data_IF_672376456472
#
_entry.id   IF_672376456472
#
_cell.length_a   1.000
_cell.length_b   1.000
_cell.length_c   1.000
_cell.angle_alpha   90.00
_cell.angle_beta   90.00
_cell.angle_gamma   90.00
#
_symmetry.space_group_name_H-M   'P 1'
#
loop_
_entity.id
_entity.type
_entity.pdbx_description
1 polymer ?
#
# COMPACT_ATOMS: atom_id res chain seq x y z
N UNK A 1 63.08 -34.11 14.57
CA UNK A 1 63.51 -35.74 14.38
C UNK A 1 62.93 -36.78 15.70
N UNK A 2 62.91 -38.27 14.94
CA UNK A 2 62.48 -38.81 16.08
C UNK A 2 63.63 -40.05 15.70
N UNK A 3 64.13 -41.00 17.02
CA UNK A 3 65.18 -41.24 16.81
C UNK A 3 64.84 -42.41 17.54
N UNK A 4 64.78 -44.27 17.23
CA UNK A 4 64.43 -45.48 17.66
C UNK A 4 65.47 -46.05 17.60
N UNK A 5 66.02 -46.51 19.51
CA UNK A 5 67.41 -47.41 19.62
C UNK A 5 66.64 -48.81 19.91
N UNK A 6 67.30 -49.64 19.03
CA UNK A 6 67.29 -50.73 19.72
C UNK A 6 68.07 -51.29 20.97
N UNK A 7 67.19 -51.54 22.42
CA UNK A 7 67.52 -51.84 24.23
C UNK A 7 68.47 -51.98 24.04
N UNK A 8 68.96 -53.77 23.07
CA UNK A 8 69.81 -54.44 23.65
C UNK A 8 70.90 -54.06 22.28
N UNK A 9 70.74 -53.46 21.35
CA UNK A 9 72.26 -53.05 20.67
C UNK A 9 71.74 -51.68 20.79
N UNK A 10 72.36 -50.17 20.76
CA UNK A 10 72.25 -49.16 20.93
C UNK A 10 73.17 -48.48 19.91
N UNK A 11 73.67 -49.05 18.83
CA UNK A 11 74.10 -48.72 17.38
C UNK A 11 73.10 -49.32 16.19
N UNK A 12 72.13 -50.03 16.93
CA UNK A 12 70.95 -49.97 15.76
C UNK A 12 69.95 -48.65 16.35
N UNK A 13 70.30 -47.94 15.59
CA UNK A 13 69.13 -46.96 15.36
C UNK A 13 68.68 -46.73 14.00
N UNK A 14 67.34 -46.15 13.84
CA UNK A 14 66.31 -45.92 12.96
C UNK A 14 66.34 -44.46 13.10
N UNK A 15 66.66 -43.49 12.71
CA UNK A 15 65.89 -41.97 12.75
C UNK A 15 64.64 -41.33 11.48
N UNK A 16 63.67 -41.09 11.98
CA UNK A 16 62.83 -40.51 11.10
C UNK A 16 62.57 -39.02 11.41
N UNK A 17 62.30 -37.89 10.72
CA UNK A 17 61.72 -37.36 10.41
C UNK A 17 60.71 -36.51 11.14
N UNK A 18 60.11 -36.08 11.76
CA UNK A 18 58.83 -35.44 12.10
C UNK A 18 58.52 -34.14 11.54
N UNK A 19 57.62 -33.77 10.40
CA UNK A 19 57.77 -32.73 10.30
C UNK A 19 56.39 -31.86 11.44
N UNK A 20 56.76 -31.00 12.30
CA UNK A 20 55.56 -30.20 12.54
C UNK A 20 55.13 -29.00 11.67
N UNK A 21 54.01 -29.16 11.32
CA UNK A 21 53.38 -27.44 10.63
C UNK A 21 52.46 -26.98 11.89
N UNK A 22 52.71 -25.79 11.63
CA UNK A 22 51.88 -24.92 12.53
C UNK A 22 51.27 -23.59 11.40
N UNK A 23 50.10 -24.38 11.34
CA UNK A 23 48.50 -23.76 10.38
C UNK A 23 47.84 -22.27 11.31
N UNK A 24 48.30 -20.80 10.88
CA UNK A 24 47.71 -19.44 11.55
C UNK A 24 46.57 -19.97 11.83
N UNK A 25 45.88 -18.81 12.71
CA UNK A 25 44.56 -18.74 13.04
C UNK A 25 43.67 -17.89 12.17
N UNK A 26 42.62 -18.04 11.69
CA UNK A 26 42.00 -16.45 11.28
C UNK A 26 42.31 -15.58 11.62
N UNK A 27 42.46 -14.67 10.37
CA UNK A 27 42.67 -12.83 10.63
C UNK A 27 41.37 -12.15 11.09
N UNK A 28 41.09 -12.23 11.80
CA UNK A 28 39.88 -11.00 12.51
C UNK A 28 40.37 -10.06 12.24
N UNK A 29 39.56 -9.22 11.01
CA UNK A 29 39.37 -7.56 11.03
C UNK A 29 38.52 -6.66 12.28
N UNK A 30 37.23 -7.36 12.54
CA UNK A 30 37.15 -6.50 13.70
C UNK A 30 35.74 -7.82 14.07
N UNK A 31 35.78 -7.56 15.42
CA UNK A 31 35.35 -8.61 16.33
C UNK A 31 33.48 -8.66 16.58
N UNK A 32 33.58 -7.10 16.48
CA UNK A 32 31.94 -7.27 17.00
C UNK A 32 31.54 -6.62 15.36
N UNK A 33 30.70 -6.83 14.80
CA UNK A 33 29.77 -6.41 13.61
C UNK A 33 28.04 -5.75 14.00
N UNK A 34 28.20 -4.21 14.14
CA UNK A 34 27.02 -3.38 14.08
C UNK A 34 26.05 -3.38 13.31
N UNK A 35 25.02 -4.12 13.49
CA UNK A 35 23.64 -5.00 12.05
C UNK A 35 22.81 -3.61 12.88
N UNK A 36 22.42 -3.02 11.93
CA UNK A 36 21.05 -1.75 12.47
C UNK A 36 20.31 -1.71 11.08
N UNK A 37 18.87 -1.83 11.48
CA UNK A 37 18.21 -2.82 10.29
C UNK A 37 16.76 -2.00 11.14
N UNK A 38 15.67 -1.79 9.90
CA UNK A 38 14.43 -1.80 10.13
C UNK A 38 13.58 -2.97 10.18
N UNK A 39 12.27 -3.02 11.29
CA UNK A 39 11.39 -3.34 10.72
C UNK A 39 10.98 -3.64 9.19
N UNK A 40 10.64 -4.76 8.61
CA UNK A 40 10.80 -4.50 7.01
C UNK A 40 9.50 -5.51 6.75
N UNK A 41 9.20 -6.16 7.76
CA UNK A 41 7.21 -7.11 7.46
C UNK A 41 6.54 -6.39 8.02
N UNK A 42 5.13 -6.84 7.38
CA UNK A 42 3.97 -6.13 7.60
C UNK A 42 3.61 -6.57 9.35
N UNK A 43 4.07 -7.13 9.74
CA UNK A 43 3.94 -7.79 11.23
C UNK A 43 3.95 -6.06 12.00
N UNK A 44 5.54 -5.51 12.32
CA UNK A 44 5.72 -4.61 12.66
C UNK A 44 5.98 -4.93 14.28
N UNK A 45 6.66 -6.23 14.59
CA UNK A 45 6.57 -6.95 15.80
C UNK A 45 8.32 -6.45 16.21
N UNK A 46 9.21 -5.83 15.43
CA UNK A 46 10.25 -6.22 15.64
C UNK A 46 11.54 -7.06 15.33
N UNK A 47 10.91 -8.28 14.36
CA UNK A 47 11.35 -9.27 13.78
C UNK A 47 11.82 -9.00 12.22
N UNK A 48 12.51 -8.85 12.04
CA UNK A 48 13.10 -9.13 10.58
C UNK A 48 14.00 -9.90 9.62
N UNK A 49 13.76 -10.38 8.71
CA UNK A 49 14.92 -11.07 8.00
C UNK A 49 16.31 -11.14 7.56
N UNK A 50 17.08 -11.69 8.08
CA UNK A 50 18.92 -10.93 8.53
C UNK A 50 19.37 -12.02 7.02
N UNK A 51 19.97 -11.66 6.41
CA UNK A 51 20.94 -12.56 5.76
C UNK A 51 22.59 -12.28 6.56
N UNK A 52 23.06 -13.17 7.41
CA UNK A 52 23.81 -13.35 8.16
C UNK A 52 25.43 -13.61 7.16
N UNK A 53 25.26 -14.07 6.24
CA UNK A 53 26.80 -14.63 5.65
C UNK A 53 27.18 -12.89 4.84
N UNK A 54 26.41 -11.81 4.68
CA UNK A 54 26.10 -10.72 4.00
C UNK A 54 27.56 -10.31 4.97
N UNK A 55 27.66 -10.16 5.96
CA UNK A 55 29.06 -9.42 6.79
C UNK A 55 29.93 -10.85 7.12
N UNK A 56 30.57 -11.78 6.51
CA UNK A 56 31.17 -12.18 6.52
C UNK A 56 32.76 -11.90 6.02
N UNK A 57 32.89 -10.76 5.06
CA UNK A 57 33.52 -9.78 4.74
C UNK A 57 34.21 -8.92 5.49
N UNK A 58 33.22 -8.40 6.65
CA UNK A 58 33.82 -7.79 7.81
C UNK A 58 34.43 -7.73 8.69
N UNK A 59 34.36 -9.53 8.86
CA UNK A 59 35.00 -10.22 9.95
C UNK A 59 36.50 -10.65 9.57
N UNK A 60 36.48 -10.79 8.12
CA UNK A 60 37.95 -11.51 7.83
C UNK A 60 38.27 -11.30 5.78
N UNK A 61 39.18 -10.58 5.65
CA UNK A 61 39.99 -10.81 4.38
C UNK A 61 40.00 -12.06 3.69
N UNK A 62 39.83 -13.04 4.52
CA UNK A 62 40.12 -14.26 3.85
C UNK A 62 38.70 -15.05 3.63
N UNK A 63 37.88 -14.50 4.15
CA UNK A 63 36.20 -14.62 4.15
C UNK A 63 36.23 -16.00 3.15
N UNK A 64 36.12 -16.02 1.80
CA UNK A 64 35.87 -17.05 0.44
C UNK A 64 36.49 -17.97 0.77
N UNK A 65 37.73 -18.85 1.64
CA UNK A 65 38.49 -19.67 1.73
C UNK A 65 38.18 -19.69 3.66
N UNK A 66 37.40 -19.20 4.50
CA UNK A 66 37.03 -19.50 5.79
C UNK A 66 35.49 -20.21 5.85
N UNK A 67 35.37 -21.00 6.63
CA UNK A 67 33.91 -21.48 7.11
C UNK A 67 33.32 -20.36 8.22
N UNK A 68 32.12 -20.01 7.92
CA UNK A 68 31.57 -19.19 9.02
C UNK A 68 30.51 -20.26 10.17
N UNK A 69 30.65 -20.09 10.56
CA UNK A 69 28.96 -20.99 11.48
C UNK A 69 28.92 -19.77 12.50
N UNK A 70 27.58 -20.07 12.82
CA UNK A 70 26.46 -18.71 13.57
C UNK A 70 25.55 -19.36 14.82
N UNK A 71 25.55 -18.42 15.78
CA UNK A 71 25.04 -19.40 16.87
C UNK A 71 23.85 -18.10 17.63
N UNK A 72 23.00 -18.77 17.96
CA UNK A 72 22.25 -17.95 19.13
C UNK A 72 22.56 -17.28 20.67
N UNK A 73 23.46 -18.95 21.01
CA UNK A 73 24.14 -18.70 22.14
C UNK A 73 25.64 -18.76 22.36
N UNK A 74 26.25 -18.07 23.46
CA UNK A 74 27.63 -17.99 23.60
C UNK A 74 28.42 -18.97 23.77
N UNK A 75 27.90 -20.29 24.44
CA UNK A 75 28.50 -21.32 24.54
C UNK A 75 28.56 -21.87 23.07
N UNK A 76 27.86 -21.54 22.05
CA UNK A 76 27.96 -22.30 20.58
C UNK A 76 27.29 -23.38 20.49
N UNK A 77 26.14 -23.76 21.45
CA UNK A 77 25.53 -24.72 21.41
C UNK A 77 24.23 -24.68 20.47
N UNK A 78 23.59 -23.83 20.10
CA UNK A 78 22.54 -23.75 19.50
C UNK A 78 22.76 -22.88 18.08
N UNK A 79 23.33 -23.93 17.00
CA UNK A 79 23.35 -23.58 15.72
C UNK A 79 22.45 -23.25 14.60
N UNK A 80 22.71 -22.21 14.17
CA UNK A 80 21.75 -21.44 13.02
C UNK A 80 21.92 -22.15 12.01
N UNK A 81 20.96 -22.81 11.46
CA UNK A 81 21.10 -23.73 10.30
C UNK A 81 21.29 -23.45 8.93
N UNK A 82 19.86 -22.27 8.85
CA UNK A 82 20.02 -21.18 7.56
C UNK A 82 20.46 -19.78 8.35
N UNK A 83 21.19 -19.40 7.94
CA UNK A 83 22.20 -18.41 8.22
C UNK A 83 21.81 -17.08 6.92
N UNK A 84 21.11 -17.85 5.72
CA UNK A 84 20.59 -16.71 5.02
C UNK A 84 19.19 -16.18 4.82
N UNK A 85 18.75 -16.59 6.27
CA UNK A 85 17.18 -16.34 6.34
C UNK A 85 17.13 -16.15 7.74
N UNK A 86 17.92 -15.64 8.84
CA UNK A 86 18.17 -15.41 10.00
C UNK A 86 16.74 -14.27 10.87
N UNK A 87 15.82 -15.01 11.61
CA UNK A 87 14.98 -14.16 12.34
C UNK A 87 15.41 -13.95 13.44
N UNK A 88 15.19 -12.42 13.40
CA UNK A 88 15.82 -12.09 15.26
C UNK A 88 14.75 -12.52 16.08
N UNK A 89 15.65 -12.48 17.62
CA UNK A 89 14.22 -12.63 18.27
C UNK A 89 13.72 -12.13 19.36
N UNK A 90 14.43 -11.10 18.87
CA UNK A 90 14.00 -9.39 19.88
C UNK A 90 14.71 -8.59 19.16
N UNK A 91 14.34 -7.34 20.10
CA UNK A 91 14.78 -6.15 19.22
C UNK A 91 16.42 -6.08 19.29
N UNK A 92 16.28 -5.95 20.36
CA UNK A 92 18.36 -6.28 20.12
C UNK A 92 18.50 -7.60 20.30
N UNK A 93 19.52 -8.20 19.35
CA UNK A 93 19.76 -9.50 19.06
C UNK A 93 21.20 -10.15 19.13
N UNK A 94 21.76 -11.13 19.60
CA UNK A 94 23.36 -11.27 19.76
C UNK A 94 23.53 -12.55 18.51
N UNK A 95 23.92 -12.69 17.35
CA UNK A 95 25.04 -13.48 16.87
C UNK A 95 26.11 -14.27 17.16
N UNK A 96 26.46 -15.16 17.69
CA UNK A 96 27.40 -15.53 18.13
C UNK A 96 28.44 -16.35 16.88
N UNK A 97 29.62 -15.56 16.05
CA UNK A 97 30.04 -16.01 15.29
C UNK A 97 31.36 -17.58 15.60
N UNK A 98 31.77 -17.91 15.14
CA UNK A 98 33.14 -19.27 14.38
C UNK A 98 33.19 -19.27 13.33
N UNK A 99 34.74 -18.97 13.10
CA UNK A 99 35.09 -18.90 12.10
C UNK A 99 36.28 -20.17 11.97
N UNK A 100 36.63 -20.52 10.83
CA UNK A 100 37.24 -21.95 10.44
C UNK A 100 38.03 -22.05 9.82
N UNK A 101 39.50 -22.01 9.34
CA UNK A 101 40.40 -21.92 8.19
C UNK A 101 40.20 -23.37 7.36
N UNK A 102 40.52 -23.44 6.26
CA UNK A 102 40.72 -24.69 5.81
C UNK A 102 41.51 -25.48 6.09
N UNK A 103 42.46 -25.48 6.71
CA UNK A 103 43.18 -26.81 7.82
C UNK A 103 42.84 -26.72 9.17
N UNK A 104 41.32 -26.17 9.58
CA UNK A 104 40.68 -26.77 10.63
C UNK A 104 41.40 -25.59 11.75
N UNK A 105 42.03 -24.52 11.72
CA UNK A 105 42.01 -23.51 12.76
C UNK A 105 40.64 -22.79 13.18
N UNK A 106 40.37 -22.69 14.31
CA UNK A 106 39.40 -22.34 14.76
C UNK A 106 39.37 -20.86 15.76
N UNK A 107 38.75 -19.72 15.50
CA UNK A 107 38.56 -18.64 15.69
C UNK A 107 36.97 -18.97 16.53
N UNK A 108 36.91 -18.42 17.45
CA UNK A 108 35.30 -18.12 17.91
C UNK A 108 35.51 -17.08 19.12
N UNK A 109 34.25 -16.76 19.66
CA UNK A 109 34.05 -15.55 20.69
C UNK A 109 34.55 -16.02 21.97
N UNK A 110 35.66 -17.12 22.28
CA UNK A 110 36.13 -17.56 23.78
C UNK A 110 37.34 -17.10 23.53
N UNK A 111 38.08 -16.72 24.33
CA UNK A 111 39.92 -16.08 24.41
C UNK A 111 39.50 -16.13 25.76
N UNK A 112 40.94 -16.65 26.54
CA UNK A 112 40.95 -17.38 28.16
C UNK A 112 41.30 -15.26 28.52
N UNK A 113 41.10 -14.19 27.71
CA UNK A 113 41.44 -12.88 28.23
C UNK A 113 40.48 -11.96 28.40
N UNK A 114 39.14 -12.59 27.55
CA UNK A 114 37.44 -12.27 28.10
C UNK A 114 36.82 -10.84 26.24
N UNK A 115 38.41 -10.35 25.83
CA UNK A 115 37.78 -9.25 24.69
C UNK A 115 37.81 -10.02 23.61
N UNK A 116 37.94 -11.15 22.67
CA UNK A 116 38.17 -11.27 21.48
C UNK A 116 36.51 -11.97 20.93
N UNK A 117 35.27 -11.56 21.42
CA UNK A 117 34.21 -12.49 21.19
C UNK A 117 33.75 -11.81 19.48
N UNK A 118 33.72 -12.67 18.73
CA UNK A 118 32.95 -12.54 17.58
C UNK A 118 31.62 -12.79 17.60
N UNK A 119 30.77 -11.98 17.06
CA UNK A 119 29.73 -11.51 17.03
C UNK A 119 29.07 -10.38 16.35
N UNK A 120 27.15 -10.56 15.93
CA UNK A 120 26.82 -9.96 15.42
C UNK A 120 25.93 -8.97 16.30
N UNK A 121 25.94 -7.80 16.74
CA UNK A 121 24.70 -7.34 17.40
C UNK A 121 24.11 -6.77 16.11
N UNK A 122 22.58 -7.54 16.74
CA UNK A 122 21.44 -7.02 15.40
C UNK A 122 20.72 -6.09 16.17
N UNK A 123 20.50 -4.80 16.21
CA UNK A 123 19.57 -4.28 16.70
C UNK A 123 18.33 -3.56 15.20
N UNK A 124 17.15 -3.96 15.74
CA UNK A 124 15.69 -3.81 14.99
C UNK A 124 15.05 -2.74 15.20
N UNK A 125 15.10 -1.59 14.79
CA UNK A 125 14.10 -0.27 14.89
C UNK A 125 12.47 -1.24 14.83
N UNK A 126 11.84 -0.92 15.81
CA UNK A 126 10.26 -1.51 15.58
C UNK A 126 9.57 -0.35 14.89
N UNK A 127 9.09 -0.71 14.47
CA UNK A 127 7.87 0.14 13.27
C UNK A 127 7.81 0.90 14.18
N UNK A 128 7.62 2.69 14.48
CA UNK A 128 7.48 4.05 15.24
C UNK A 128 6.02 4.33 14.64
N UNK A 129 5.43 3.79 13.68
CA UNK A 129 3.94 4.01 13.40
C UNK A 129 2.94 3.40 14.74
N UNK A 130 2.47 3.95 15.23
CA UNK A 130 1.76 3.10 16.11
C UNK A 130 0.53 2.45 15.44
N UNK A 131 0.54 1.08 16.08
CA UNK A 131 -0.85 0.21 15.42
C UNK A 131 -2.16 0.96 16.16
N UNK A 132 -2.11 1.99 17.04
CA UNK A 132 -3.27 2.59 16.99
C UNK A 132 -3.38 3.41 15.83
N UNK A 133 -2.75 4.36 15.53
CA UNK A 133 -2.84 4.55 14.02
C UNK A 133 -3.07 4.01 13.16
N UNK A 134 -2.87 3.05 13.04
CA UNK A 134 -3.33 2.01 11.51
C UNK A 134 -4.83 1.77 11.58
N UNK A 135 -4.92 1.65 13.38
CA UNK A 135 -6.22 1.20 13.73
C UNK A 135 -7.35 2.29 13.35
N UNK A 136 -6.77 3.60 13.90
CA UNK A 136 -8.16 4.65 13.85
C UNK A 136 -8.30 5.63 12.89
N UNK A 137 -6.65 5.50 12.11
CA UNK A 137 -6.64 6.18 10.88
C UNK A 137 -6.50 5.68 9.34
N UNK A 138 -6.90 4.07 9.69
CA UNK A 138 -7.12 4.13 8.04
C UNK A 138 -8.31 4.73 7.31
N UNK A 139 -7.67 6.00 6.85
CA UNK A 139 -8.91 6.64 6.22
C UNK A 139 -8.77 6.31 5.02
N UNK A 140 -10.37 6.06 5.00
CA UNK A 140 -10.10 5.68 3.62
C UNK A 140 -10.72 7.27 3.07
N UNK A 141 -10.24 7.77 1.91
CA UNK A 141 -10.24 9.06 1.03
C UNK A 141 -11.13 8.68 -0.05
N UNK A 142 -12.13 8.84 -0.50
CA UNK A 142 -12.72 8.82 -1.61
C UNK A 142 -12.95 9.61 -2.53
N UNK A 143 -12.72 9.63 -4.04
CA UNK A 143 -13.43 10.41 -4.90
C UNK A 143 -14.13 9.92 -5.81
N UNK A 144 -15.23 10.43 -6.60
CA UNK A 144 -16.02 9.88 -8.17
C UNK A 144 -15.11 9.37 -8.80
N UNK A 145 -15.58 8.53 -9.59
CA UNK A 145 -14.92 8.69 -11.09
C UNK A 145 -15.00 9.60 -12.03
N UNK A 146 -13.98 10.26 -12.47
CA UNK A 146 -14.25 11.42 -13.29
C UNK A 146 -13.41 11.30 -14.66
N UNK A 147 -13.51 12.31 -15.75
CA UNK A 147 -12.85 12.19 -16.78
C UNK A 147 -11.55 11.88 -17.22
N UNK A 148 -10.98 11.43 -16.62
CA UNK A 148 -9.28 11.43 -16.17
C UNK A 148 -9.11 9.77 -17.28
N UNK A 149 -9.13 9.49 -18.32
CA UNK A 149 -9.28 8.37 -19.28
C UNK A 149 -10.36 8.22 -19.42
N UNK A 150 -10.69 7.53 -19.09
CA UNK A 150 -12.59 7.11 -18.94
C UNK A 150 -13.01 7.30 -17.98
N UNK A 151 -14.35 7.33 -17.91
CA UNK A 151 -15.86 7.70 -16.81
C UNK A 151 -15.90 6.81 -15.83
N UNK A 152 -15.44 5.62 -16.62
CA UNK A 152 -15.63 4.10 -15.57
C UNK A 152 -14.32 3.12 -15.40
N UNK A 153 -13.38 3.58 -15.50
CA UNK A 153 -11.58 3.33 -15.72
C UNK A 153 -11.35 2.91 -14.26
N UNK A 154 -11.97 3.53 -13.21
CA UNK A 154 -11.73 3.54 -11.55
C UNK A 154 -10.13 4.50 -11.46
N UNK A 155 -10.06 4.96 -12.34
CA UNK A 155 -8.96 6.27 -12.23
C UNK A 155 -8.96 7.29 -12.30
N UNK A 156 -9.00 8.19 -11.43
CA UNK A 156 -9.03 9.53 -10.81
C UNK A 156 -7.91 10.46 -10.17
N UNK A 157 -8.47 11.45 -9.92
CA UNK A 157 -7.57 12.42 -9.42
C UNK A 157 -7.19 12.90 -8.31
N UNK A 158 -6.58 12.38 -6.96
CA UNK A 158 -6.81 12.98 -5.90
C UNK A 158 -5.69 14.21 -5.58
N UNK A 159 -6.45 14.73 -5.18
CA UNK A 159 -5.94 16.14 -4.87
C UNK A 159 -4.22 15.74 -4.11
N UNK A 160 -3.55 16.88 -4.44
CA UNK A 160 -1.82 16.80 -2.88
C UNK A 160 -2.65 17.16 -1.39
N UNK A 161 -4.12 17.85 -1.34
CA UNK A 161 -4.44 18.57 -0.10
C UNK A 161 -4.76 16.96 0.53
N UNK A 162 -5.01 15.64 0.18
CA UNK A 162 -5.38 14.52 0.46
C UNK A 162 -3.92 14.26 0.66
N UNK A 163 -2.98 13.92 -0.07
CA UNK A 163 -1.49 13.33 0.48
C UNK A 163 -1.09 14.24 2.00
N UNK A 164 -1.35 15.74 2.10
CA UNK A 164 -0.82 16.43 2.67
C UNK A 164 -1.53 16.39 3.82
N UNK A 165 -2.89 15.78 4.06
CA UNK A 165 -3.69 15.64 5.34
C UNK A 165 -3.03 14.03 6.17
N UNK A 166 -2.54 13.18 4.96
CA UNK A 166 -2.05 11.63 5.66
C UNK A 166 -1.09 11.99 6.33
N UNK A 167 0.13 12.95 6.00
CA UNK A 167 1.67 13.59 6.56
C UNK A 167 0.88 14.18 7.53
N UNK A 168 0.36 15.10 7.52
CA UNK A 168 -0.21 15.37 8.71
C UNK A 168 -0.96 14.80 9.84
N UNK A 169 -1.28 13.75 9.70
CA UNK A 169 -2.00 12.98 10.65
C UNK A 169 -1.10 12.30 11.54
N UNK A 170 -0.06 11.75 10.08
CA UNK A 170 1.13 11.03 10.95
C UNK A 170 2.06 11.76 11.31
N UNK A 171 2.28 12.82 11.30
CA UNK A 171 3.26 13.64 12.31
C UNK A 171 2.23 14.04 13.93
N UNK A 172 1.10 14.36 13.38
CA UNK A 172 0.48 14.27 14.69
C UNK A 172 0.34 12.97 15.72
N UNK A 173 0.26 11.86 15.03
CA UNK A 173 0.44 10.48 15.46
C UNK A 173 1.22 10.20 16.98
N UNK A 174 2.27 10.97 17.07
CA UNK A 174 3.11 10.72 18.23
C UNK A 174 4.14 12.01 18.23
N UNK A 175 3.73 12.80 19.61
CA UNK A 175 4.64 13.70 20.39
C UNK A 175 6.17 13.87 19.59
N UNK A 176 6.64 12.67 19.46
CA UNK A 176 8.23 12.69 19.20
C UNK A 176 8.44 13.14 17.80
N UNK A 177 6.97 13.08 16.84
CA UNK A 177 7.49 12.93 15.54
C UNK A 177 7.45 14.73 15.30
N UNK A 178 6.77 15.26 16.51
CA UNK A 178 7.09 16.87 15.94
C UNK A 178 8.38 17.65 17.02
N UNK A 179 9.07 16.49 17.20
CA UNK A 179 10.15 17.37 18.17
C UNK A 179 11.62 17.06 17.38
N UNK A 180 11.43 15.83 16.47
CA UNK A 180 12.59 15.22 15.78
C UNK A 180 12.34 15.82 14.05
N UNK A 181 13.14 16.05 13.62
CA UNK A 181 13.76 16.13 12.35
C UNK A 181 13.74 14.41 11.52
N UNK A 182 11.62 14.09 11.31
CA UNK A 182 11.86 13.65 10.44
C UNK A 182 11.20 13.64 8.96
N UNK A 183 11.82 12.44 7.80
CA UNK A 183 11.28 12.89 6.62
C UNK A 183 10.17 11.91 6.66
N UNK A 184 8.89 11.88 6.01
CA UNK A 184 7.86 11.40 5.94
C UNK A 184 8.06 11.06 4.35
N UNK A 185 7.98 10.19 3.84
CA UNK A 185 7.81 9.48 2.35
C UNK A 185 6.51 8.82 1.97
N UNK A 186 5.53 9.24 1.00
CA UNK A 186 4.30 8.15 0.77
C UNK A 186 4.66 7.00 -0.47
N UNK A 187 4.21 5.95 -0.67
CA UNK A 187 4.25 4.94 -1.65
C UNK A 187 2.99 4.45 -2.05
N UNK A 188 3.09 3.58 -3.09
CA UNK A 188 1.87 3.00 -3.75
C UNK A 188 2.15 1.50 -3.59
N UNK A 189 2.82 1.16 -2.38
CA UNK A 189 2.98 -0.20 -2.27
C UNK A 189 3.67 -0.59 -1.26
N UNK A 190 3.90 -1.84 -0.11
CA UNK A 190 4.78 -2.04 0.65
C UNK A 190 6.02 -2.34 0.48
N UNK A 191 6.69 -2.48 -1.30
CA UNK A 191 8.00 -2.65 -1.13
C UNK A 191 8.85 -1.47 -1.26
N UNK A 192 7.98 -0.68 -2.44
CA UNK A 192 8.40 0.91 -2.17
C UNK A 192 8.75 1.62 -0.72
N UNK A 193 7.54 1.02 0.20
CA UNK A 193 7.77 2.05 1.12
C UNK A 193 8.39 0.95 2.38
N UNK A 194 9.10 -0.03 2.50
CA UNK A 194 10.09 -0.78 2.76
C UNK A 194 11.37 -0.23 2.25
N UNK A 195 11.65 -0.10 0.93
CA UNK A 195 13.19 0.77 0.33
C UNK A 195 13.11 2.00 0.27
N UNK A 196 11.90 2.63 0.51
CA UNK A 196 11.90 4.33 0.07
C UNK A 196 12.32 4.25 -1.50
N UNK A 197 12.12 3.95 -2.27
CA UNK A 197 12.02 3.76 -4.07
C UNK A 197 10.48 4.33 -4.43
N UNK A 198 11.05 5.23 -5.29
CA UNK A 198 9.59 5.55 -6.13
C UNK A 198 8.84 6.53 -5.16
N UNK A 199 8.80 7.43 -4.17
CA UNK A 199 8.30 8.39 -3.56
C UNK A 199 6.86 9.12 -4.21
N UNK A 200 5.84 8.99 -3.90
CA UNK A 200 4.92 10.21 -4.07
C UNK A 200 5.32 11.36 -4.26
N UNK A 201 5.43 12.57 -5.19
CA UNK A 201 5.53 13.65 -5.47
C UNK A 201 3.89 14.37 -4.36
N UNK A 202 4.58 15.04 -3.31
CA UNK A 202 3.66 15.35 -2.48
C UNK A 202 2.88 17.02 -3.17
N UNK A 203 4.01 17.39 -3.86
CA UNK A 203 3.66 19.11 -4.38
C UNK A 203 2.52 18.58 -5.64
N UNK A 204 2.07 17.58 -6.12
CA UNK A 204 1.63 17.72 -7.36
C UNK A 204 0.14 16.51 -7.00
N UNK A 205 -0.80 17.00 -7.71
CA UNK A 205 -1.97 15.69 -7.59
C UNK A 205 -1.55 14.46 -7.70
N UNK A 206 -1.99 13.60 -6.96
CA UNK A 206 -1.85 12.25 -7.08
C UNK A 206 -2.76 11.40 -8.05
N UNK A 207 -2.88 10.53 -9.51
CA UNK A 207 -3.64 9.69 -9.85
C UNK A 207 -3.39 8.70 -9.46
N UNK A 208 -4.20 7.70 -8.89
CA UNK A 208 -4.06 6.29 -9.03
C UNK A 208 -3.71 5.34 -9.49
N UNK A 209 -3.07 4.22 -9.57
CA UNK A 209 -2.04 3.32 -10.65
C UNK A 209 -3.07 2.22 -10.89
N UNK A 210 -3.75 1.89 -9.51
CA UNK A 210 -4.67 0.60 -9.70
C UNK A 210 -6.03 0.95 -9.17
N UNK A 211 -6.65 0.66 -10.37
CA UNK A 211 -8.06 1.19 -11.00
C UNK A 211 -9.01 0.78 -8.99
N UNK A 212 -10.05 1.25 -9.35
CA UNK A 212 -10.78 1.73 -8.14
C UNK A 212 -10.36 1.63 -6.74
N UNK A 213 -9.29 0.82 -5.75
CA UNK A 213 -8.31 1.07 -4.58
C UNK A 213 -7.15 0.99 -4.96
N UNK A 214 -6.40 1.96 -3.65
CA UNK A 214 -5.18 2.25 -3.91
C UNK A 214 -4.45 2.22 -2.69
N UNK A 215 -3.61 1.40 -2.28
CA UNK A 215 -2.83 1.51 -0.67
C UNK A 215 -1.99 2.56 -0.75
N UNK A 216 -1.87 3.41 0.18
CA UNK A 216 -1.10 4.21 0.38
C UNK A 216 -0.31 3.76 1.73
N UNK A 217 1.55 3.46 1.32
CA UNK A 217 2.17 3.20 1.90
C UNK A 217 3.18 3.94 2.65
N UNK A 218 3.14 4.67 3.42
CA UNK A 218 4.34 5.76 4.35
C UNK A 218 5.31 4.89 4.78
N UNK A 219 6.53 5.75 4.64
CA UNK A 219 8.09 5.62 5.11
C UNK A 219 8.41 6.42 5.89
N UNK A 220 8.49 6.55 7.64
CA UNK A 220 9.07 7.57 8.14
C UNK A 220 10.53 7.70 8.51
N UNK A 221 11.76 7.72 8.21
CA UNK A 221 12.87 8.34 8.91
C UNK A 221 13.55 9.85 9.55
N UNK A 222 14.42 9.17 10.80
CA UNK A 222 14.60 10.15 11.40
C UNK A 222 16.26 10.73 10.84
N UNK A 223 16.15 11.35 9.91
CA UNK A 223 17.73 12.24 9.62
C UNK A 223 18.62 12.45 10.47
N UNK A 224 18.17 13.06 11.55
CA UNK A 224 19.10 13.31 12.54
C UNK A 224 20.04 12.40 13.47
N UNK A 225 19.36 11.05 13.34
CA UNK A 225 19.91 9.74 13.69
C UNK A 225 20.85 9.03 12.49
N UNK A 226 22.57 9.01 12.42
CA UNK A 226 23.00 8.76 11.40
C UNK A 226 23.29 7.03 11.65
N UNK A 227 23.18 6.32 13.04
CA UNK A 227 23.44 5.00 13.50
C UNK A 227 22.17 4.11 12.97
N UNK A 228 21.15 4.86 13.24
CA UNK A 228 19.74 4.57 13.10
C UNK A 228 18.56 5.65 12.68
N UNK A 229 18.44 5.03 11.35
CA UNK A 229 17.72 6.16 10.40
C UNK A 229 16.17 6.04 10.54
N UNK A 230 15.48 4.54 10.58
CA UNK A 230 14.29 3.91 10.31
C UNK A 230 13.38 3.83 12.09
N UNK A 231 12.43 4.62 11.86
CA UNK A 231 11.36 4.87 12.48
C UNK A 231 10.43 3.97 12.11
N UNK A 232 10.16 3.08 10.46
CA UNK A 232 8.64 2.67 10.08
C UNK A 232 7.97 2.67 9.08
N UNK A 233 7.72 2.18 8.39
CA UNK A 233 6.71 2.23 7.70
C UNK A 233 5.43 1.07 8.12
N UNK A 234 4.57 1.80 7.52
CA UNK A 234 3.37 0.86 7.48
C UNK A 234 2.23 1.22 6.28
N UNK A 235 0.96 0.58 6.14
CA UNK A 235 -0.12 1.35 5.06
C UNK A 235 -1.03 2.10 5.83
N UNK A 236 -1.08 3.68 5.71
CA UNK A 236 -1.64 4.38 6.57
C UNK A 236 -2.75 4.79 5.92
N UNK A 237 -2.82 4.62 4.73
CA UNK A 237 -4.58 5.10 4.12
C UNK A 237 -4.76 4.58 3.01
N UNK A 238 -6.08 4.04 2.24
CA UNK A 238 -6.85 3.63 0.98
C UNK A 238 -7.06 5.06 0.57
N UNK A 239 -7.17 4.97 -0.95
CA UNK A 239 -7.54 6.05 -1.83
C UNK A 239 -8.49 5.23 -2.74
N UNK A 240 -9.78 5.39 -2.48
CA UNK A 240 -10.88 4.84 -3.21
C UNK A 240 -11.41 5.98 -4.38
N UNK A 241 -11.87 5.04 -5.56
CA UNK A 241 -12.43 5.39 -6.68
C UNK A 241 -13.98 4.89 -6.91
N UNK A 242 -14.80 5.74 -6.29
CA UNK A 242 -16.47 5.36 -6.95
C UNK A 242 -16.66 5.18 -7.95
N UNK A 243 -17.01 4.41 -8.51
CA UNK A 243 -17.95 4.23 -10.29
C UNK A 243 -18.98 5.40 -10.31
N UNK A 244 -18.96 6.12 -11.23
CA UNK A 244 -19.91 7.23 -11.41
C UNK A 244 -21.36 6.19 -11.86
N UNK A 245 -22.51 6.32 -11.96
CA UNK A 245 -23.49 6.09 -13.07
C UNK A 245 -23.31 6.83 -14.07
N UNK A 246 -24.19 6.49 -14.99
CA UNK A 246 -24.28 7.31 -16.41
C UNK A 246 -25.64 7.12 -16.58
N UNK A 247 -25.72 7.90 -17.23
CA UNK A 247 -26.95 8.92 -17.31
C UNK A 247 -27.29 9.32 -19.33
N UNK A 248 -27.80 7.75 -19.59
CA UNK A 248 -27.88 7.66 -20.95
C UNK A 248 -28.70 8.55 -21.62
N UNK A 249 -28.81 8.90 -22.74
CA UNK A 249 -29.42 10.02 -23.44
C UNK A 249 -30.92 9.58 -23.65
N UNK A 250 -31.69 10.21 -23.29
CA UNK A 250 -32.88 9.80 -23.05
C UNK A 250 -34.29 10.41 -24.35
N UNK A 251 -35.27 10.47 -25.01
CA UNK A 251 -35.50 11.21 -25.98
C UNK A 251 -37.44 10.42 -25.91
N UNK A 252 -37.95 11.69 -25.82
CA UNK A 252 -39.61 11.69 -26.17
C UNK A 252 -40.13 12.09 -27.46
N UNK A 253 -40.76 11.30 -27.99
CA UNK A 253 -42.27 11.68 -29.16
C UNK A 253 -42.28 13.37 -29.13
N UNK A 254 -42.58 14.33 -29.65
CA UNK A 254 -43.06 15.69 -29.73
C UNK A 254 -44.48 15.51 -29.62
N UNK A 255 -45.62 16.19 -29.47
CA UNK A 255 -46.88 16.08 -29.35
C UNK A 255 -47.69 17.19 -29.62
N UNK A 256 -49.10 17.15 -30.08
CA UNK A 256 -49.92 17.89 -30.54
C UNK A 256 -50.28 18.25 -29.57
N UNK A 257 -50.96 19.55 -29.37
CA UNK A 257 -51.97 20.35 -27.84
C UNK A 257 -53.17 19.82 -28.51
N UNK A 258 -53.72 19.04 -27.46
CA UNK A 258 -55.37 18.57 -27.60
C UNK A 258 -55.18 17.19 -28.26
N UNK A 259 -54.04 16.67 -28.95
CA UNK A 259 -54.32 15.39 -29.86
C UNK A 259 -54.63 14.00 -28.83
N UNK A 260 -54.25 14.20 -27.38
CA UNK A 260 -54.71 12.78 -27.08
C UNK A 260 -56.16 12.93 -26.03
N UNK A 261 -56.97 11.15 -25.84
CA UNK A 261 -58.09 11.34 -25.25
C UNK A 261 -57.91 11.71 -23.63
N UNK A 262 -56.67 12.05 -23.18
CA UNK A 262 -56.05 12.11 -21.65
C UNK A 262 -56.10 14.08 -21.84
N UNK A 263 -55.82 15.13 -23.00
CA UNK A 263 -56.01 16.19 -23.40
C UNK A 263 -56.66 16.59 -23.79
N UNK A 264 -57.92 17.29 -23.09
CA UNK A 264 -59.31 17.48 -23.90
C UNK A 264 -59.37 18.96 -24.15
N UNK A 265 -58.44 19.54 -23.81
CA UNK A 265 -58.49 21.10 -23.87
C UNK A 265 -56.96 21.96 -24.77
N UNK A 266 -57.58 21.90 -26.05
CA UNK A 266 -56.98 22.05 -27.03
C UNK A 266 -56.19 23.42 -27.23
N UNK A 267 -55.09 24.28 -26.83
CA UNK A 267 -54.41 25.53 -27.18
C UNK A 267 -54.45 26.05 -25.77
N UNK A 268 -53.76 24.96 -24.73
CA UNK A 268 -53.32 25.43 -23.44
C UNK A 268 -51.55 25.59 -23.64
N UNK A 269 -51.19 24.56 -24.21
CA UNK A 269 -49.72 24.22 -24.54
C UNK A 269 -49.48 23.11 -23.70
N UNK A 270 -50.44 22.62 -23.20
CA UNK A 270 -50.30 21.42 -22.02
C UNK A 270 -49.83 20.16 -22.94
N UNK A 271 -49.37 19.14 -21.93
CA UNK A 271 -49.76 18.00 -22.91
C UNK A 271 -49.43 17.01 -21.36
N UNK A 272 -49.98 16.06 -21.54
CA UNK A 272 -49.65 14.60 -20.88
C UNK A 272 -48.64 13.39 -20.93
N UNK A 273 -47.17 14.10 -21.42
CA UNK A 273 -46.61 12.98 -21.68
C UNK A 273 -46.32 11.78 -20.75
N UNK A 274 -46.76 10.53 -21.89
CA UNK A 274 -46.08 9.40 -21.33
C UNK A 274 -45.03 9.10 -20.49
N UNK A 275 -44.50 9.17 -19.46
CA UNK A 275 -42.54 9.34 -19.14
C UNK A 275 -42.42 7.08 -18.87
N UNK A 276 -43.52 6.76 -18.84
CA UNK A 276 -43.34 5.21 -18.42
C UNK A 276 -42.22 4.75 -18.77
N UNK A 277 -41.33 4.82 -20.07
CA UNK A 277 -40.46 4.10 -20.40
C UNK A 277 -38.83 4.56 -20.14
N UNK A 278 -39.07 6.39 -19.86
CA UNK A 278 -37.88 7.11 -19.84
C UNK A 278 -36.71 6.67 -18.31
N UNK A 279 -37.40 6.37 -17.67
CA UNK A 279 -36.36 4.95 -16.86
C UNK A 279 -35.39 3.97 -17.19
N UNK A 280 -36.06 2.82 -18.33
CA UNK A 280 -35.69 2.03 -18.71
C UNK A 280 -34.59 2.90 -20.38
N UNK A 281 -34.54 3.60 -20.57
CA UNK A 281 -33.74 4.42 -21.63
C UNK A 281 -32.66 4.91 -21.01
N UNK A 282 -33.47 5.89 -19.67
CA UNK A 282 -31.87 6.62 -18.58
C UNK A 282 -30.90 5.34 -18.30
N UNK A 283 -31.26 4.11 -17.83
CA UNK A 283 -30.48 3.37 -17.47
C UNK A 283 -29.59 1.93 -18.28
N UNK A 284 -30.28 2.51 -19.73
CA UNK A 284 -29.93 0.89 -20.47
C UNK A 284 -28.77 1.85 -21.54
N UNK A 285 -27.63 1.15 -21.48
CA UNK A 285 -26.43 1.23 -22.63
C UNK A 285 -26.99 1.61 -24.17
N UNK A 286 -27.36 2.31 -24.41
CA UNK A 286 -28.12 1.83 -26.02
C UNK A 286 -27.17 1.35 -26.98
N UNK A 287 -25.85 0.61 -26.71
CA UNK A 287 -25.00 0.29 -27.52
C UNK A 287 -24.91 -1.31 -27.20
N UNK A 288 -25.09 -1.62 -25.74
CA UNK A 288 -25.07 -2.93 -25.46
C UNK A 288 -26.16 -3.46 -24.79
N UNK A 289 -26.91 -2.96 -24.82
CA UNK A 289 -28.22 -2.71 -24.54
C UNK A 289 -28.36 -3.17 -22.74
N UNK A 290 -27.25 -3.16 -22.11
CA UNK A 290 -26.52 -3.16 -20.62
C UNK A 290 -27.80 -2.37 -20.08
N UNK A 291 -28.52 -2.71 -18.61
CA UNK A 291 -28.99 -1.72 -17.80
C UNK A 291 -28.47 -2.04 -16.89
N UNK A 292 -28.04 -0.87 -16.09
CA UNK A 292 -27.88 -0.67 -14.81
C UNK A 292 -28.78 -0.83 -13.52
N UNK A 293 -28.15 -1.50 -12.19
CA UNK A 293 -29.16 -1.52 -11.19
C UNK A 293 -29.43 -0.58 -10.77
N UNK A 294 -31.13 -0.26 -11.15
CA UNK A 294 -31.70 0.80 -10.50
C UNK A 294 -31.81 0.51 -9.23
N UNK A 295 -31.71 -0.65 -8.32
CA UNK A 295 -31.53 -0.56 -6.65
C UNK A 295 -31.15 0.21 -6.12
N UNK A 296 -29.50 0.41 -6.82
CA UNK A 296 -28.61 1.18 -6.20
C UNK A 296 -28.59 2.96 -6.54
N UNK A 297 -29.66 3.00 -6.94
CA UNK A 297 -29.09 4.67 -7.79
C UNK A 297 -30.85 5.22 -7.10
N UNK A 298 -30.43 6.48 -7.18
CA UNK A 298 -31.42 7.52 -6.98
C UNK A 298 -31.62 8.50 -7.95
N UNK A 299 -32.99 8.36 -8.73
CA UNK A 299 -33.26 9.31 -9.90
C UNK A 299 -33.96 10.58 -9.55
N UNK A 300 -33.57 11.70 -9.59
CA UNK A 300 -34.00 13.12 -9.82
C UNK A 300 -34.12 13.57 -10.56
N UNK A 301 -34.89 14.46 -10.78
CA UNK A 301 -35.74 15.58 -12.07
C UNK A 301 -36.26 17.03 -11.88
N UNK A 302 -35.11 17.88 -12.64
CA UNK A 302 -35.24 18.94 -11.85
C UNK A 302 -36.06 20.43 -13.66
N UNK A 303 -36.62 20.64 -13.23
CA UNK A 303 -37.07 21.78 -14.16
C UNK A 303 -36.10 22.67 -14.98
N UNK A 304 -36.22 23.68 -15.73
CA UNK A 304 -35.26 24.53 -16.27
C UNK A 304 -35.40 25.63 -15.33
N UNK A 305 -35.53 25.42 -14.22
CA UNK A 305 -35.58 26.85 -13.53
C UNK A 305 -34.42 26.24 -12.01
N UNK A 306 -33.96 24.99 -11.86
CA UNK A 306 -33.54 24.37 -10.85
C UNK A 306 -34.16 23.40 -9.71
N UNK A 307 -35.83 23.74 -9.98
CA UNK A 307 -36.76 23.03 -8.99
C UNK A 307 -36.96 21.71 -9.23
N UNK A 308 -36.62 20.55 -8.40
CA UNK A 308 -37.21 19.39 -8.18
C UNK A 308 -38.30 19.25 -8.66
N UNK A 309 -38.85 18.46 -9.64
CA UNK A 309 -39.97 17.63 -10.11
C UNK A 309 -40.36 16.49 -9.23
N UNK A 310 -41.48 16.45 -7.99
CA UNK A 310 -41.64 15.33 -7.35
C UNK A 310 -41.89 14.30 -8.42
N UNK A 311 -41.06 12.73 -8.19
CA UNK A 311 -41.44 11.93 -8.76
C UNK A 311 -42.65 11.16 -9.48
N UNK A 312 -43.75 11.25 -7.97
CA UNK A 312 -45.18 11.32 -8.44
C UNK A 312 -46.05 12.27 -9.31
N UNK A 313 -45.51 13.18 -10.18
CA UNK A 313 -45.74 14.55 -10.52
C UNK A 313 -45.27 14.49 -11.93
N UNK A 314 -44.02 13.74 -12.57
CA UNK A 314 -43.35 13.03 -13.30
C UNK A 314 -43.68 11.48 -14.21
N UNK A 315 -44.13 10.77 -13.07
CA UNK A 315 -44.46 8.84 -13.38
C UNK A 315 -45.64 8.79 -13.17
N UNK A 316 -46.40 8.04 -14.34
CA UNK A 316 -46.16 7.49 -15.50
C UNK A 316 -46.73 8.83 -16.54
N UNK A 317 -47.28 9.79 -16.09
CA UNK A 317 -47.68 10.85 -17.19
C UNK A 317 -46.49 12.11 -16.49
N UNK A 318 -46.72 12.99 -17.34
CA UNK A 318 -45.84 14.22 -16.75
C UNK A 318 -46.76 15.53 -18.10
N UNK A 319 -47.49 16.35 -16.97
CA UNK A 319 -48.14 16.80 -18.03
C UNK A 319 -47.43 18.16 -17.77
N UNK A 320 -47.13 18.86 -18.85
CA UNK A 320 -45.78 19.82 -19.08
C UNK A 320 -46.63 20.61 -20.31
N UNK A 321 -45.89 21.93 -20.22
CA UNK A 321 -45.54 22.78 -21.97
C UNK A 321 -44.23 22.41 -22.45
N UNK A 322 -44.17 23.18 -23.76
CA UNK A 322 -42.31 22.95 -23.95
C UNK A 322 -41.55 23.22 -23.25
N UNK A 323 -41.15 22.64 -22.48
CA UNK A 323 -39.36 22.63 -21.94
C UNK A 323 -38.54 21.36 -22.06
N UNK A 324 -37.44 21.84 -21.09
CA UNK A 324 -36.23 20.96 -21.35
C UNK A 324 -35.89 20.39 -19.54
N UNK A 325 -35.81 19.41 -19.37
CA UNK A 325 -36.15 19.64 -18.09
C UNK A 325 -34.49 18.90 -17.78
N UNK A 326 -33.94 18.67 -16.59
CA UNK A 326 -32.89 17.92 -16.19
C UNK A 326 -32.90 16.70 -15.56
N UNK A 327 -32.25 15.26 -15.79
CA UNK A 327 -32.49 14.08 -14.83
C UNK A 327 -30.82 14.06 -14.62
N UNK A 328 -30.98 13.80 -13.38
CA UNK A 328 -29.86 13.70 -12.57
C UNK A 328 -30.08 12.05 -12.31
N UNK A 329 -28.42 11.28 -12.44
CA UNK A 329 -28.90 9.71 -11.86
C UNK A 329 -27.84 9.97 -10.63
N UNK A 330 -27.69 9.48 -10.03
CA UNK A 330 -26.91 9.10 -8.27
C UNK A 330 -27.31 8.26 -7.51
N UNK A 331 -26.02 7.53 -7.12
CA UNK A 331 -25.86 6.55 -6.55
C UNK A 331 -26.51 6.40 -5.05
N UNK A 332 -27.29 5.94 -4.96
CA UNK A 332 -28.48 5.65 -3.29
C UNK A 332 -27.63 5.57 -2.44
N UNK A 333 -27.66 7.15 -1.38
CA UNK A 333 -27.00 7.67 -0.62
C UNK A 333 -26.98 5.94 0.82
N UNK A 334 -28.00 5.53 0.75
CA UNK A 334 -28.76 4.34 1.85
C UNK A 334 -28.04 3.34 1.52
N UNK A 335 -27.03 2.90 0.14
CA UNK A 335 -27.00 1.50 -0.17
C UNK A 335 -25.17 1.51 0.49
N UNK A 336 -25.43 0.36 1.56
CA UNK A 336 -24.42 -0.16 2.50
C UNK A 336 -23.04 -0.21 2.28
N UNK A 337 -22.86 -0.33 0.76
CA UNK A 337 -21.57 -0.48 -0.21
C UNK A 337 -21.00 0.72 -0.49
N UNK A 338 -21.62 1.86 -0.23
CA UNK A 338 -21.26 3.34 -0.71
C UNK A 338 -19.96 4.00 0.30
N UNK A 339 -19.25 4.31 0.04
CA UNK A 339 -18.09 4.79 0.61
C UNK A 339 -17.76 6.40 0.79
N UNK A 340 -18.11 6.71 -0.25
CA UNK A 340 -18.28 7.92 -0.54
C UNK A 340 -19.02 9.17 0.13
N UNK A 341 -18.40 9.85 1.01
CA UNK A 341 -18.66 11.02 2.80
C UNK A 341 -18.67 12.22 1.94
N UNK A 342 -18.22 12.64 1.04
CA UNK A 342 -17.78 13.89 0.49
C UNK A 342 -18.33 14.82 -0.57
N UNK A 343 -19.44 13.73 -0.95
CA UNK A 343 -20.73 13.86 -2.24
C UNK A 343 -21.13 12.78 -2.91
N UNK A 344 -21.97 12.51 -3.70
CA UNK A 344 -22.73 11.61 -4.17
C UNK A 344 -22.42 11.60 -5.62
N UNK A 345 -21.74 11.01 -6.15
CA UNK A 345 -21.03 10.42 -7.41
C UNK A 345 -22.65 10.73 -8.34
N UNK A 346 -22.56 11.24 -9.12
CA UNK A 346 -23.82 11.80 -9.82
C UNK A 346 -23.26 11.97 -11.83
N UNK A 347 -24.11 11.89 -12.40
CA UNK A 347 -24.42 11.81 -13.66
C UNK A 347 -25.54 12.60 -14.29
N UNK A 348 -25.77 13.89 -15.29
CA UNK A 348 -26.76 14.14 -15.59
C UNK A 348 -27.17 14.09 -17.32
N UNK A 349 -28.59 14.18 -17.83
CA UNK A 349 -28.57 13.90 -19.32
C UNK A 349 -30.13 15.27 -19.02
N UNK A 350 -30.37 15.78 -20.50
CA UNK A 350 -31.20 16.19 -20.26
C UNK A 350 -32.35 15.56 -21.25
N UNK A 351 -33.96 16.14 -20.73
CA UNK A 351 -35.04 15.47 -22.23
C UNK A 351 -35.85 16.79 -22.10
N UNK A 352 -35.75 16.62 -23.74
CA UNK A 352 -36.56 17.84 -23.99
C UNK A 352 -38.22 17.45 -24.31
N UNK A 353 -39.54 18.05 -23.94
CA UNK A 353 -40.90 18.12 -24.16
C UNK A 353 -41.12 19.42 -25.37
N UNK A 354 -41.79 18.60 -26.23
CA UNK A 354 -42.47 19.64 -27.48
C UNK A 354 -43.54 19.69 -27.30
N UNK A 355 -44.08 20.69 -27.48
CA UNK A 355 -45.75 20.45 -27.54
C UNK A 355 -46.34 21.55 -29.16
N UNK A 356 -46.78 21.14 -29.79
CA UNK A 356 -46.97 21.76 -30.94
C UNK A 356 -48.18 22.42 -30.74
N UNK A 357 -48.29 23.44 -31.69
CA UNK A 357 -49.89 23.77 -31.63
C UNK A 357 -51.13 22.87 -32.41
N UNK A 358 -51.64 22.79 -32.49
CA UNK A 358 -52.68 22.24 -33.27
C UNK A 358 -52.98 23.16 -34.13
N UNK A 359 -53.58 22.71 -35.70
CA UNK A 359 -53.67 24.11 -36.49
C UNK A 359 -55.29 24.33 -36.27
N UNK A 360 -55.29 25.71 -36.66
CA UNK A 360 -56.69 25.82 -36.62
C UNK A 360 -58.22 24.99 -37.86
#
# INVERSE_FOLDING_TARGET
VATVTNVLNSSCTITKDIEFVVDPLPVIKQNIIIVEQCDDDENNDGITLHNLTEYEELFSDDYQNEVFEYYTDEGLTNKIEDPTNYYNVALEDLVWVKVTTENGCIRTSKTQNGDDRLQIDITVGASEIPRTFIEDYNTLYTVCDDDFGSEQDGISVFSSTVLDDIVAKLKSSREIFQDQNIRISLHTNSQNGLTGENPIDLTQDFVNISAYTQEIWARIVNVDITTFTCLGYAKVAELYVEPRPIAYPVTIERQCDGASELDTDSQDGLFPFDTSTIIDQLLTDPTTGVKQDESVLTITYFNEDGSEIPESDFSPNFLTTSQTITIRVEIDPSYPEIVNADGLCYDETTLEFIVDDTPE
#
